data_IF_490597377740
#
_entry.id   IF_490597377740
#
_cell.length_a   1.000
_cell.length_b   1.000
_cell.length_c   1.000
_cell.angle_alpha   90.00
_cell.angle_beta   90.00
_cell.angle_gamma   90.00
#
_symmetry.space_group_name_H-M   'P 1'
#
loop_
_entity.id
_entity.type
_entity.pdbx_description
1 polymer ?
#
# COMPACT_ATOMS: atom_id res chain seq x y z
N UNK A 1 -16.20 2.86 -8.08
CA UNK A 1 -16.35 3.00 -6.99
C UNK A 1 -14.15 2.93 -7.24
N UNK A 2 -13.67 2.83 -8.70
CA UNK A 2 -12.64 2.68 -8.38
C UNK A 2 -11.73 3.62 -8.04
N UNK A 3 -12.17 5.17 -8.27
CA UNK A 3 -11.19 5.91 -8.16
C UNK A 3 -10.86 6.09 -6.39
N UNK A 4 -11.68 5.88 -5.65
CA UNK A 4 -11.11 5.65 -4.05
C UNK A 4 -9.85 5.02 -3.90
N UNK A 5 -10.30 3.54 -4.46
CA UNK A 5 -9.30 3.47 -4.46
C UNK A 5 -7.90 3.20 -5.16
N UNK A 6 -7.95 3.78 -6.38
CA UNK A 6 -6.67 4.01 -7.07
C UNK A 6 -5.87 5.60 -6.21
N UNK A 7 -6.60 6.08 -5.56
CA UNK A 7 -6.52 7.35 -5.04
C UNK A 7 -5.55 6.85 -3.45
N UNK A 8 -6.16 5.91 -2.92
CA UNK A 8 -5.37 5.15 -1.73
C UNK A 8 -4.19 4.15 -2.20
N UNK A 9 -4.24 3.78 -3.18
CA UNK A 9 -2.70 3.15 -3.54
C UNK A 9 -1.87 4.28 -4.26
N UNK A 10 -2.10 5.25 -4.90
CA UNK A 10 -1.26 6.24 -4.61
C UNK A 10 -0.51 6.97 -3.85
N UNK A 11 -1.55 7.10 -2.47
CA UNK A 11 -1.11 7.35 -0.92
C UNK A 11 -0.34 6.03 -0.61
N UNK A 12 -0.46 4.95 -0.59
CA UNK A 12 -0.07 4.10 0.08
C UNK A 12 1.14 3.65 -0.86
N UNK A 13 1.91 4.26 -1.56
CA UNK A 13 2.86 4.32 -2.92
C UNK A 13 3.99 5.43 -2.37
N UNK A 14 3.17 6.39 -1.69
CA UNK A 14 4.40 7.39 -0.87
C UNK A 14 4.23 7.19 0.44
N UNK A 15 3.71 6.65 0.63
CA UNK A 15 4.32 5.84 2.39
C UNK A 15 5.31 4.97 2.35
N UNK A 16 5.06 4.34 1.61
CA UNK A 16 6.06 3.12 1.61
C UNK A 16 7.19 3.34 1.02
N UNK A 17 7.54 4.47 0.17
CA UNK A 17 8.37 5.25 -0.16
C UNK A 17 9.17 5.92 0.72
N UNK A 18 8.86 6.98 1.66
CA UNK A 18 9.29 6.55 3.11
C UNK A 18 9.35 6.07 3.78
N UNK A 19 10.89 5.47 3.99
CA UNK A 19 11.75 4.44 4.42
C UNK A 19 11.41 4.30 6.50
N UNK A 20 11.45 3.41 6.37
CA UNK A 20 11.30 2.67 7.79
C UNK A 20 9.36 2.25 8.23
N UNK A 21 8.34 2.64 7.51
CA UNK A 21 6.93 2.86 7.68
C UNK A 21 6.98 1.19 7.91
N UNK A 22 6.16 0.37 8.47
CA UNK A 22 5.80 -1.10 8.53
C UNK A 22 4.79 -1.03 7.50
N UNK A 23 4.64 -2.08 7.50
CA UNK A 23 3.36 -2.05 5.48
C UNK A 23 1.72 -1.97 6.76
N UNK A 24 1.88 -2.71 8.11
CA UNK A 24 0.97 -2.88 8.91
C UNK A 24 0.38 -0.92 8.83
N UNK A 25 0.99 0.04 9.23
CA UNK A 25 1.14 1.32 9.41
C UNK A 25 0.18 2.01 8.44
N UNK A 26 0.93 1.51 6.97
CA UNK A 26 0.66 1.93 5.61
C UNK A 26 -0.99 1.80 5.70
N UNK A 27 -1.10 0.06 5.98
CA UNK A 27 -2.61 -0.33 5.26
C UNK A 27 -3.35 0.31 6.23
N UNK A 28 -3.57 0.88 7.69
CA UNK A 28 -4.01 1.23 8.52
C UNK A 28 -4.31 2.61 8.27
N UNK A 29 -3.38 3.46 7.34
CA UNK A 29 -3.36 5.20 6.99
C UNK A 29 -4.57 5.09 5.71
N UNK A 30 -4.34 4.03 4.68
CA UNK A 30 -4.88 4.13 4.15
C UNK A 30 -6.02 3.15 3.93
N UNK A 31 -6.75 3.14 5.13
CA UNK A 31 -7.87 2.83 5.68
C UNK A 31 -8.00 0.97 5.41
N UNK A 32 -7.34 0.61 5.32
CA UNK A 32 -7.67 -1.05 5.40
C UNK A 32 -7.35 -1.83 6.62
N UNK A 33 -8.42 -2.82 7.08
CA UNK A 33 -8.44 -3.39 8.59
C UNK A 33 -7.16 -3.88 8.35
N UNK A 34 -6.52 -4.27 7.04
CA UNK A 34 -5.24 -5.77 7.88
C UNK A 34 -4.38 -5.20 6.61
N UNK A 35 -3.04 -5.66 7.25
CA UNK A 35 -2.49 -5.81 6.12
C UNK A 35 -2.18 -6.93 5.40
N UNK A 36 -3.03 -7.74 5.29
CA UNK A 36 -3.17 -8.65 4.25
C UNK A 36 -4.22 -8.36 3.05
N UNK A 37 -4.76 -8.03 3.27
CA UNK A 37 -6.57 -7.23 2.76
C UNK A 37 -5.37 -6.00 1.50
N UNK A 38 -4.68 -5.49 2.43
CA UNK A 38 -4.00 -4.65 1.70
C UNK A 38 -3.31 -4.90 1.07
N UNK A 39 -1.96 -5.80 0.93
CA UNK A 39 -1.17 -6.19 0.34
C UNK A 39 -1.40 -7.28 -0.49
N UNK A 40 -2.75 -7.35 -0.92
CA UNK A 40 -3.62 -8.26 -2.01
C UNK A 40 -4.17 -7.32 -3.21
N UNK A 41 -4.79 -6.20 -2.04
CA UNK A 41 -5.13 -5.09 -3.46
C UNK A 41 -4.33 -3.92 -4.01
N UNK A 42 -2.85 -3.61 -2.88
CA UNK A 42 -1.73 -3.25 -3.47
C UNK A 42 -1.45 -4.02 -4.78
N UNK A 43 -1.22 -5.46 -4.41
CA UNK A 43 -0.58 -6.25 -5.41
C UNK A 43 -1.35 -6.26 -7.13
N UNK A 44 -2.74 -6.37 -6.65
CA UNK A 44 -3.65 -5.90 -8.12
C UNK A 44 -3.95 -5.09 -8.37
N UNK A 45 -3.08 -3.61 -7.90
CA UNK A 45 -2.96 -2.50 -8.62
C UNK A 45 -1.71 -2.01 -9.10
N UNK A 46 -0.79 -2.07 -8.45
CA UNK A 46 0.75 -2.05 -8.72
C UNK A 46 1.70 -3.12 -9.42
N UNK A 47 1.06 -4.45 -9.13
CA UNK A 47 1.68 -5.50 -9.76
C UNK A 47 3.14 -5.86 -9.13
N UNK A 48 2.79 -5.67 -7.82
CA UNK A 48 4.04 -6.16 -7.06
C UNK A 48 3.51 -5.89 -5.35
N UNK A 49 4.07 -7.07 -4.10
CA UNK A 49 3.83 -6.67 -3.13
C UNK A 49 4.49 -5.02 -2.57
N UNK A 50 3.38 -4.68 -1.51
CA UNK A 50 3.98 -3.49 -0.95
C UNK A 50 5.48 -3.64 -0.35
N UNK A 51 5.64 -4.83 0.35
CA UNK A 51 6.84 -5.19 0.71
C UNK A 51 7.98 -5.14 -0.48
N UNK A 52 7.68 -5.69 -0.96
CA UNK A 52 9.12 -5.38 -2.57
C UNK A 52 9.10 -3.93 -3.01
N UNK A 53 7.75 -3.40 -3.16
CA UNK A 53 7.61 -2.11 -3.46
C UNK A 53 8.74 -1.18 -2.83
N UNK A 54 8.38 -1.33 -1.26
CA UNK A 54 9.55 -0.45 -0.53
C UNK A 54 10.69 -0.96 -0.11
N UNK A 55 11.01 -1.98 -0.59
CA UNK A 55 12.50 -2.67 -0.55
C UNK A 55 13.34 -1.77 -1.91
N UNK A 56 12.85 -1.60 -2.85
CA UNK A 56 13.13 -1.32 -4.22
C UNK A 56 13.62 0.26 -4.35
N UNK A 57 12.71 1.38 -3.36
CA UNK A 57 13.08 2.82 -3.59
C UNK A 57 13.92 3.32 -2.08
#
# INVERSE_FOLDING_TARGET
MEYLTSWRMTVARDLLRQQGRPIAEVAERVGYASASTFSTAFRRHVGQPPRQYARAS
#
